data_IF_548769486932
#
_entry.id   IF_548769486932
#
_cell.length_a   1.000
_cell.length_b   1.000
_cell.length_c   1.000
_cell.angle_alpha   90.00
_cell.angle_beta   90.00
_cell.angle_gamma   90.00
#
_symmetry.space_group_name_H-M   'P 1'
#
loop_
_entity.id
_entity.type
_entity.pdbx_description
1 polymer ?
#
# COMPACT_ATOMS: atom_id res chain seq x y z
N UNK A 1 -39.12 41.71 -21.74
CA UNK A 1 -40.04 40.54 -22.55
C UNK A 1 -39.37 39.42 -22.41
N UNK A 2 -40.02 38.33 -21.29
CA UNK A 2 -39.36 37.03 -21.70
C UNK A 2 -40.65 36.36 -22.24
N UNK A 3 -40.62 36.06 -23.35
CA UNK A 3 -41.95 35.45 -24.01
C UNK A 3 -42.04 33.53 -23.60
N UNK A 4 -43.23 33.57 -23.28
CA UNK A 4 -43.85 31.82 -23.37
C UNK A 4 -42.74 30.73 -23.47
N UNK A 5 -42.22 29.56 -22.75
CA UNK A 5 -41.69 28.32 -23.19
C UNK A 5 -42.97 27.62 -22.54
N UNK A 6 -44.12 27.98 -22.63
CA UNK A 6 -45.25 27.33 -22.35
C UNK A 6 -45.92 26.76 -23.84
N UNK A 7 -45.63 26.01 -24.14
CA UNK A 7 -45.81 24.50 -25.32
C UNK A 7 -46.90 23.50 -24.55
N UNK A 8 -47.80 23.53 -23.44
CA UNK A 8 -48.30 22.29 -23.27
C UNK A 8 -49.26 22.00 -24.39
N UNK A 9 -49.43 20.07 -24.06
CA UNK A 9 -49.87 19.48 -24.84
C UNK A 9 -50.86 19.19 -24.15
N UNK A 10 -52.02 19.00 -25.15
CA UNK A 10 -53.29 18.31 -24.52
C UNK A 10 -53.39 16.73 -24.67
N UNK A 11 -53.70 15.91 -23.56
CA UNK A 11 -53.61 14.84 -23.34
C UNK A 11 -54.99 14.25 -24.40
N UNK A 12 -54.95 13.26 -25.57
CA UNK A 12 -55.89 12.96 -26.54
C UNK A 12 -56.88 11.93 -25.82
N UNK A 13 -56.67 11.48 -24.69
CA UNK A 13 -57.27 10.05 -23.99
C UNK A 13 -58.46 10.58 -22.80
N UNK A 14 -57.96 12.02 -21.88
CA UNK A 14 -58.82 12.95 -21.13
C UNK A 14 -58.96 14.51 -21.28
N UNK A 15 -58.39 15.06 -22.43
CA UNK A 15 -58.35 16.31 -22.47
C UNK A 15 -57.42 17.00 -21.73
N UNK A 16 -56.74 16.49 -20.73
CA UNK A 16 -55.60 17.74 -19.51
C UNK A 16 -54.37 18.15 -20.27
N UNK A 17 -54.25 19.12 -20.41
CA UNK A 17 -53.15 20.28 -20.41
C UNK A 17 -51.88 19.62 -19.35
N UNK A 18 -50.40 18.75 -20.32
CA UNK A 18 -49.66 18.55 -19.82
C UNK A 18 -48.11 19.28 -20.18
N UNK A 19 -47.05 19.31 -19.53
CA UNK A 19 -45.85 19.91 -19.78
C UNK A 19 -45.08 19.15 -21.01
N UNK A 20 -44.87 19.43 -21.98
CA UNK A 20 -44.12 19.22 -23.12
C UNK A 20 -42.76 18.07 -22.95
N UNK A 21 -42.64 17.70 -21.39
CA UNK A 21 -41.97 16.74 -20.92
C UNK A 21 -42.28 15.24 -20.19
N UNK A 22 -43.60 15.36 -20.28
CA UNK A 22 -43.99 14.17 -19.52
C UNK A 22 -44.54 13.28 -20.42
N UNK A 23 -44.17 11.62 -19.99
CA UNK A 23 -44.28 10.63 -21.11
C UNK A 23 -45.80 10.28 -21.07
N UNK A 24 -46.03 10.24 -19.31
CA UNK A 24 -47.60 9.62 -19.26
C UNK A 24 -48.25 11.40 -18.56
N UNK A 25 -49.87 10.99 -18.88
CA UNK A 25 -51.07 12.38 -18.37
C UNK A 25 -50.70 12.02 -16.90
N UNK A 26 -50.76 12.87 -16.28
CA UNK A 26 -50.70 12.88 -14.39
C UNK A 26 -52.04 13.26 -13.85
N UNK A 27 -52.88 12.90 -14.79
CA UNK A 27 -54.70 12.94 -14.55
C UNK A 27 -55.24 11.59 -14.74
N UNK A 28 -54.77 11.24 -15.87
CA UNK A 28 -55.75 9.80 -16.36
C UNK A 28 -54.40 8.38 -16.68
N UNK A 29 -53.11 8.88 -16.51
CA UNK A 29 -51.91 7.88 -16.38
C UNK A 29 -51.66 7.69 -18.10
N UNK A 30 -52.79 7.79 -18.67
CA UNK A 30 -52.15 7.68 -20.15
C UNK A 30 -51.02 7.94 -20.95
N UNK A 31 -50.60 7.28 -21.79
CA UNK A 31 -49.59 7.54 -22.31
C UNK A 31 -49.47 8.61 -23.17
N UNK A 32 -49.01 9.79 -23.40
CA UNK A 32 -48.86 10.99 -24.45
C UNK A 32 -48.08 10.71 -24.81
N UNK A 33 -46.59 10.38 -24.60
CA UNK A 33 -45.69 10.30 -25.65
C UNK A 33 -44.76 9.09 -25.77
N UNK A 34 -44.23 8.80 -27.03
CA UNK A 34 -43.16 7.47 -27.34
C UNK A 34 -42.09 8.22 -26.36
N UNK A 35 -41.57 7.02 -26.05
CA UNK A 35 -40.04 7.30 -25.17
C UNK A 35 -38.73 7.26 -26.53
N UNK A 36 -38.46 8.16 -26.90
CA UNK A 36 -37.08 8.38 -27.88
C UNK A 36 -36.09 8.03 -27.36
N UNK A 37 -35.98 6.87 -27.55
CA UNK A 37 -34.61 5.57 -27.22
C UNK A 37 -33.04 6.59 -27.01
N UNK A 38 -33.20 7.58 -27.58
CA UNK A 38 -31.66 8.15 -27.72
C UNK A 38 -31.31 8.93 -27.08
N UNK A 39 -32.18 9.62 -26.31
CA UNK A 39 -31.92 10.86 -25.05
C UNK A 39 -31.27 9.35 -23.75
N UNK A 40 -32.06 8.11 -23.77
CA UNK A 40 -31.81 7.45 -22.97
C UNK A 40 -30.33 6.84 -22.73
N UNK A 41 -29.63 6.57 -24.18
CA UNK A 41 -27.94 6.04 -23.79
C UNK A 41 -27.61 7.37 -23.99
N UNK A 42 -27.57 8.52 -23.73
CA UNK A 42 -26.61 9.82 -23.29
C UNK A 42 -26.84 9.70 -21.66
N UNK A 43 -27.49 9.14 -20.94
CA UNK A 43 -27.32 9.40 -19.68
C UNK A 43 -26.88 7.89 -18.94
N UNK A 44 -26.86 6.97 -19.34
CA UNK A 44 -25.91 5.83 -19.22
C UNK A 44 -24.50 5.98 -19.16
N UNK A 45 -23.92 6.43 -20.79
CA UNK A 45 -22.34 6.63 -20.91
C UNK A 45 -21.72 7.72 -19.90
N UNK A 46 -23.18 9.28 -19.68
CA UNK A 46 -22.20 10.08 -18.71
C UNK A 46 -22.32 9.57 -16.90
N UNK A 47 -23.26 8.92 -16.82
CA UNK A 47 -22.58 8.16 -15.17
C UNK A 47 -21.26 7.91 -14.94
N UNK A 48 -21.10 6.61 -16.26
CA UNK A 48 -19.68 5.81 -15.40
C UNK A 48 -18.86 6.90 -15.57
N UNK A 49 -18.48 8.02 -15.47
CA UNK A 49 -17.26 8.62 -14.93
C UNK A 49 -17.26 9.62 -13.67
N UNK A 50 -17.33 8.78 -12.61
CA UNK A 50 -16.75 9.14 -11.58
C UNK A 50 -16.49 8.04 -10.35
N UNK A 51 -15.22 7.18 -10.78
CA UNK A 51 -13.67 6.60 -10.08
C UNK A 51 -14.97 5.26 -9.79
N UNK A 52 -13.66 4.33 -10.11
CA UNK A 52 -12.27 3.79 -8.73
C UNK A 52 -11.06 3.74 -9.26
N UNK A 53 -10.04 4.97 -9.70
CA UNK A 53 -8.45 4.77 -9.42
C UNK A 53 -8.08 4.43 -8.09
N UNK A 54 -8.35 3.88 -7.59
CA UNK A 54 -7.57 3.07 -6.32
C UNK A 54 -6.75 1.58 -6.49
N UNK A 55 -7.06 0.58 -7.32
CA UNK A 55 -6.88 -1.01 -7.10
C UNK A 55 -5.39 -0.84 -7.55
N UNK A 56 -5.55 -0.12 -8.99
CA UNK A 56 -4.28 -0.14 -9.58
C UNK A 56 -2.66 0.12 -8.91
N UNK A 57 -2.90 1.49 -7.81
CA UNK A 57 -1.70 2.39 -6.59
C UNK A 57 -1.98 1.27 -5.99
N UNK A 58 -2.84 0.61 -4.98
CA UNK A 58 -2.55 -0.62 -3.95
C UNK A 58 -1.86 -1.41 -4.46
N UNK A 59 -1.91 -1.93 -5.03
CA UNK A 59 -0.91 -2.98 -5.11
C UNK A 59 0.69 -2.90 -5.66
N UNK A 60 0.52 -1.79 -6.99
CA UNK A 60 2.05 -1.65 -6.95
C UNK A 60 2.58 -0.84 -5.52
N UNK A 61 1.95 -0.56 -4.45
CA UNK A 61 2.64 0.28 -3.17
C UNK A 61 2.99 -1.43 -2.50
N UNK A 62 2.46 -2.14 -2.82
CA UNK A 62 2.27 -3.41 -1.78
C UNK A 62 3.88 -4.14 -2.60
N UNK A 63 3.91 -4.24 -4.05
CA UNK A 63 4.96 -5.05 -4.61
C UNK A 63 6.39 -4.20 -4.80
N UNK A 64 6.03 -2.84 -4.38
CA UNK A 64 7.41 -2.03 -3.75
C UNK A 64 8.06 -2.15 -2.80
N UNK A 65 6.99 -2.19 -1.60
CA UNK A 65 7.43 -2.53 -0.15
C UNK A 65 8.08 -3.89 -0.01
N UNK A 66 7.24 -5.13 -0.88
CA UNK A 66 7.77 -6.23 -0.57
C UNK A 66 9.21 -6.46 -1.27
N UNK A 67 9.50 -5.77 -2.44
CA UNK A 67 11.19 -5.96 -3.13
C UNK A 67 12.12 -4.53 -2.11
N UNK A 68 11.50 -3.97 -1.78
CA UNK A 68 12.60 -3.02 -0.35
C UNK A 68 12.60 -3.84 0.58
N UNK A 69 11.83 -4.53 1.12
CA UNK A 69 11.79 -5.71 2.60
C UNK A 69 13.03 -6.76 1.84
N UNK A 70 12.55 -7.00 0.94
CA UNK A 70 13.55 -8.56 0.12
C UNK A 70 14.87 -8.20 0.09
N UNK A 71 15.65 -6.52 -0.44
CA UNK A 71 16.35 -6.26 -1.08
C UNK A 71 17.22 -5.97 0.84
N UNK A 72 16.63 -5.30 1.51
CA UNK A 72 16.54 -5.27 2.77
C UNK A 72 17.12 -6.81 3.85
N UNK A 73 16.41 -7.90 3.83
CA UNK A 73 16.81 -8.88 4.06
C UNK A 73 17.93 -9.88 3.26
N UNK A 74 18.01 -9.69 2.22
CA UNK A 74 18.94 -10.41 1.42
C UNK A 74 20.41 -9.48 2.26
N UNK A 75 20.55 -8.11 2.13
CA UNK A 75 21.53 -7.40 2.76
C UNK A 75 22.35 -7.87 3.84
N UNK A 76 20.72 -7.92 4.87
CA UNK A 76 21.32 -8.58 6.63
C UNK A 76 21.68 -10.06 6.17
N UNK A 77 21.62 -10.94 5.05
CA UNK A 77 21.93 -12.10 4.83
C UNK A 77 23.65 -11.93 4.63
N UNK A 78 23.98 -11.12 3.49
CA UNK A 78 25.32 -10.69 3.45
C UNK A 78 25.98 -10.62 4.84
N UNK A 79 25.29 -9.17 5.56
CA UNK A 79 26.51 -9.19 6.73
C UNK A 79 26.28 -9.41 7.67
N UNK A 80 25.91 -10.72 7.53
CA UNK A 80 25.26 -11.52 8.71
C UNK A 80 26.70 -12.46 8.67
N UNK A 81 26.84 -13.10 7.38
CA UNK A 81 27.64 -14.45 6.67
C UNK A 81 28.67 -13.50 7.25
N UNK A 82 29.14 -12.31 6.38
CA UNK A 82 30.74 -11.78 6.96
C UNK A 82 31.04 -11.38 8.18
N UNK A 83 29.95 -11.35 8.97
CA UNK A 83 30.06 -11.40 10.58
C UNK A 83 30.86 -12.62 10.96
N UNK A 84 29.96 -13.65 10.76
CA UNK A 84 30.49 -15.12 10.91
C UNK A 84 31.74 -15.55 10.27
N UNK A 85 32.29 -15.18 9.37
CA UNK A 85 33.29 -15.25 8.45
C UNK A 85 34.43 -14.73 9.02
N UNK A 86 34.60 -13.65 9.20
CA UNK A 86 35.12 -12.25 10.31
C UNK A 86 35.94 -13.21 11.81
N UNK A 87 34.61 -13.47 12.51
CA UNK A 87 35.05 -14.26 13.55
C UNK A 87 35.43 -15.52 13.64
N UNK A 88 35.39 -16.47 12.30
CA UNK A 88 36.04 -17.51 12.47
C UNK A 88 37.36 -17.63 12.25
N UNK A 89 37.39 -16.46 11.08
CA UNK A 89 39.08 -15.96 11.05
C UNK A 89 39.34 -15.46 12.03
N UNK A 90 39.20 -14.40 12.98
CA UNK A 90 39.79 -14.19 13.78
C UNK A 90 40.20 -15.56 14.72
N UNK A 91 38.82 -16.08 15.15
CA UNK A 91 38.98 -17.49 15.80
C UNK A 91 40.35 -18.68 15.39
N UNK A 92 40.27 -18.32 13.93
CA UNK A 92 41.94 -19.37 13.89
C UNK A 92 42.58 -18.65 14.00
N UNK A 93 43.07 -17.29 13.94
CA UNK A 93 44.33 -16.65 13.93
C UNK A 93 44.63 -16.54 14.97
N UNK A 94 43.65 -16.46 16.78
CA UNK A 94 43.90 -16.62 17.94
C UNK A 94 44.07 -18.01 17.99
N UNK A 95 43.98 -19.17 17.63
CA UNK A 95 44.35 -20.22 17.58
C UNK A 95 45.59 -20.92 17.28
N UNK A 96 46.32 -20.36 16.36
CA UNK A 96 47.49 -20.49 15.71
C UNK A 96 48.37 -19.68 16.39
N UNK A 97 48.39 -18.25 16.66
CA UNK A 97 49.03 -17.55 18.08
C UNK A 97 49.17 -18.45 18.98
N UNK A 98 48.40 -19.15 19.64
CA UNK A 98 47.92 -19.77 20.95
C UNK A 98 48.95 -21.05 20.58
N UNK A 99 48.91 -21.79 19.62
CA UNK A 99 50.12 -22.87 19.13
C UNK A 99 50.66 -22.10 19.06
N UNK A 100 51.41 -21.61 18.36
CA UNK A 100 52.82 -21.65 18.44
C UNK A 100 53.73 -20.87 19.46
N UNK A 101 52.73 -20.30 20.57
CA UNK A 101 53.26 -19.27 21.40
C UNK A 101 52.50 -19.80 22.69
N UNK A 102 52.40 -20.60 23.76
CA UNK A 102 51.89 -20.69 24.18
C UNK A 102 52.13 -20.35 26.09
N UNK A 103 51.46 -18.87 26.09
CA UNK A 103 51.55 -18.20 27.69
C UNK A 103 49.79 -18.33 28.23
N UNK A 104 49.93 -18.45 29.22
CA UNK A 104 48.50 -18.32 29.59
C UNK A 104 48.32 -17.22 30.25
N UNK A 105 48.54 -16.31 30.29
CA UNK A 105 48.52 -14.71 30.33
C UNK A 105 47.75 -14.56 29.27
N UNK A 106 48.30 -14.75 28.27
CA UNK A 106 47.25 -14.88 26.83
C UNK A 106 46.14 -14.67 26.42
N UNK A 107 45.45 -16.16 27.54
CA UNK A 107 44.61 -16.64 27.21
C UNK A 107 43.49 -16.41 27.84
N UNK A 108 43.53 -15.72 28.95
CA UNK A 108 42.54 -14.46 29.62
C UNK A 108 42.40 -13.17 28.41
N UNK A 109 42.80 -12.74 28.33
CA UNK A 109 42.95 -11.92 27.00
C UNK A 109 41.78 -11.76 26.05
N UNK A 110 42.38 -13.06 25.54
CA UNK A 110 41.81 -13.65 24.13
C UNK A 110 40.64 -13.90 24.46
N UNK A 111 39.67 -15.07 25.57
CA UNK A 111 38.67 -14.50 25.90
C UNK A 111 38.01 -13.68 26.02
N UNK A 112 38.25 -12.88 27.00
CA UNK A 112 37.72 -11.39 27.27
C UNK A 112 37.38 -10.58 25.66
N UNK A 113 38.01 -10.40 24.88
CA UNK A 113 37.94 -9.72 23.67
C UNK A 113 37.12 -10.89 22.91
N UNK A 114 37.03 -12.43 22.77
CA UNK A 114 35.61 -12.75 22.12
C UNK A 114 34.59 -12.54 22.94
N UNK A 115 34.17 -12.66 24.02
CA UNK A 115 33.12 -11.98 24.60
C UNK A 115 32.65 -10.32 24.71
N UNK A 116 33.71 -10.13 24.53
CA UNK A 116 33.04 -8.48 24.09
C UNK A 116 32.86 -8.33 22.67
N UNK A 117 32.85 -9.12 21.59
CA UNK A 117 32.77 -8.94 19.75
C UNK A 117 31.76 -9.82 20.36
N UNK A 118 31.04 -11.10 20.88
CA UNK A 118 29.43 -11.27 21.22
C UNK A 118 28.63 -10.82 21.63
N UNK A 119 28.84 -9.77 23.01
CA UNK A 119 28.00 -8.45 23.37
C UNK A 119 27.70 -7.56 22.53
N UNK A 120 28.89 -7.01 21.86
CA UNK A 120 28.79 -6.08 20.74
C UNK A 120 27.29 -6.82 19.79
N UNK A 121 28.01 -7.91 19.02
CA UNK A 121 26.94 -8.32 17.80
C UNK A 121 25.38 -8.69 18.08
N UNK A 122 25.27 -9.06 19.90
CA UNK A 122 23.78 -9.22 20.43
C UNK A 122 23.51 -7.55 20.32
N UNK A 123 23.96 -7.04 21.01
CA UNK A 123 23.40 -5.25 20.71
C UNK A 123 22.95 -5.19 19.65
N UNK A 124 23.74 -4.79 18.36
CA UNK A 124 23.41 -4.76 17.40
C UNK A 124 22.09 -5.34 16.55
N UNK A 125 22.24 -7.20 17.12
CA UNK A 125 20.23 -7.57 16.28
C UNK A 125 19.71 -6.60 17.21
N UNK A 126 19.46 -6.76 18.47
CA UNK A 126 18.69 -6.47 18.71
C UNK A 126 17.91 -4.73 18.66
N UNK A 127 18.81 -3.78 18.59
CA UNK A 127 18.98 -2.38 18.47
C UNK A 127 18.30 -2.52 16.51
N UNK A 128 18.91 -3.86 15.68
CA UNK A 128 18.08 -3.44 14.59
C UNK A 128 16.48 -4.35 14.42
N UNK A 129 16.44 -5.40 15.35
CA UNK A 129 15.04 -6.06 15.79
C UNK A 129 14.09 -4.80 16.12
N UNK A 130 14.49 -3.65 17.12
CA UNK A 130 13.73 -2.55 17.33
C UNK A 130 13.31 -1.59 16.40
N UNK A 131 14.74 -1.09 15.54
CA UNK A 131 14.16 -0.72 14.32
C UNK A 131 12.87 -1.18 13.38
N UNK A 132 13.02 -2.45 13.10
CA UNK A 132 12.27 -3.30 12.38
C UNK A 132 11.11 -2.98 13.05
N UNK A 133 11.09 -3.56 13.48
CA UNK A 133 9.37 -3.06 14.66
C UNK A 133 8.73 -1.95 14.83
N UNK A 134 9.82 -0.85 15.25
CA UNK A 134 9.46 0.33 14.80
C UNK A 134 8.37 0.49 13.32
N UNK A 135 9.10 0.53 12.16
CA UNK A 135 9.25 0.90 10.77
C UNK A 135 7.96 -0.44 9.98
N UNK A 136 7.35 -1.25 11.20
CA UNK A 136 6.32 -1.64 11.12
C UNK A 136 5.13 -1.00 10.77
N UNK A 137 5.50 -0.46 12.66
CA UNK A 137 4.01 0.34 13.43
C UNK A 137 4.01 1.32 12.53
N UNK A 138 5.12 1.81 11.77
CA UNK A 138 4.97 3.26 11.12
C UNK A 138 4.10 3.41 10.11
N UNK A 139 4.51 2.02 9.13
CA UNK A 139 3.77 1.68 7.92
C UNK A 139 2.67 1.37 8.07
N UNK A 140 1.76 0.99 9.26
CA UNK A 140 0.59 0.43 9.51
C UNK A 140 -0.57 2.00 10.30
N UNK A 141 0.30 2.93 10.50
CA UNK A 141 -0.39 3.87 10.82
C UNK A 141 -1.41 4.58 9.74
N UNK A 142 -2.87 4.50 8.97
CA UNK A 142 -3.63 5.15 8.35
C UNK A 142 -3.73 6.41 8.46
N UNK A 143 -3.09 7.12 7.07
CA UNK A 143 -2.82 8.18 5.79
C UNK A 143 -3.81 9.48 6.33
N UNK A 144 -4.70 8.99 7.16
CA UNK A 144 -5.83 10.33 7.55
C UNK A 144 -5.36 11.38 8.39
N UNK A 145 -3.72 11.40 8.71
CA UNK A 145 -3.55 12.81 9.62
C UNK A 145 -2.73 13.60 8.51
N UNK A 146 -2.80 14.12 7.40
CA UNK A 146 -2.17 14.91 6.57
C UNK A 146 -2.95 15.94 5.61
#
# INVERSE_FOLDING_TARGET
MISDWRNGMKCPSCGAENPDYVIFCEQCSAKIRGVDPKRIFSKESAKQREEPETRGNENAIMNLSLVAIAINVRRIFIVFALMVILSIGTSLVSLWISISDFNPESAESILKTWLAIAVIIAIAGLLYAIVEKRLSRVSLLPRTLR
#
